data_IF_580153732917
#
_entry.id   IF_580153732917
#
_cell.length_a   1.000
_cell.length_b   1.000
_cell.length_c   1.000
_cell.angle_alpha   90.00
_cell.angle_beta   90.00
_cell.angle_gamma   90.00
#
_symmetry.space_group_name_H-M   'P 1'
#
loop_
_entity.id
_entity.type
_entity.pdbx_description
1 polymer ?
#
# COMPACT_ATOMS: atom_id res chain seq x y z
N UNK A 1 -8.98 25.86 -13.73
CA UNK A 1 -8.64 26.04 -13.04
C UNK A 1 -9.46 24.23 -12.00
N UNK A 2 -8.52 23.74 -11.75
CA UNK A 2 -8.45 22.41 -10.91
C UNK A 2 -7.98 22.29 -9.63
N UNK A 3 -8.89 22.39 -8.52
CA UNK A 3 -8.72 22.04 -7.55
C UNK A 3 -7.85 21.07 -7.10
N UNK A 4 -7.03 21.53 -6.19
CA UNK A 4 -5.92 19.91 -5.99
C UNK A 4 -6.43 19.12 -5.01
N UNK A 5 -6.61 18.12 -4.63
CA UNK A 5 -7.54 17.17 -3.83
C UNK A 5 -6.27 17.00 -2.85
N UNK A 6 -5.65 18.01 -2.63
CA UNK A 6 -4.56 17.27 -1.65
C UNK A 6 -4.29 18.96 -0.71
N UNK A 7 -4.42 20.16 -1.26
CA UNK A 7 -4.09 21.22 -0.79
C UNK A 7 -5.51 21.72 -0.38
N UNK A 8 -6.38 21.67 -1.79
CA UNK A 8 -7.92 21.82 -1.76
C UNK A 8 -7.62 23.51 -2.07
N UNK A 9 -6.40 23.84 -2.56
CA UNK A 9 -6.21 25.11 -3.38
C UNK A 9 -6.19 24.96 -4.93
N UNK A 10 -6.41 26.31 -5.60
CA UNK A 10 -7.02 26.39 -6.69
C UNK A 10 -5.03 27.20 -7.37
N UNK A 11 -4.70 25.79 -8.13
CA UNK A 11 -3.03 26.48 -8.78
C UNK A 11 -3.17 27.40 -9.87
N UNK A 12 -2.56 28.45 -9.42
CA UNK A 12 -2.53 29.71 -10.90
C UNK A 12 -0.75 29.32 -11.73
N UNK A 13 -0.19 28.30 -11.68
CA UNK A 13 1.18 28.11 -11.93
C UNK A 13 1.24 26.45 -11.42
N UNK A 14 2.53 26.31 -12.75
CA UNK A 14 2.32 24.95 -12.44
C UNK A 14 3.68 24.43 -11.30
N UNK A 15 3.79 25.48 -10.52
CA UNK A 15 4.81 25.07 -9.14
C UNK A 15 3.99 25.68 -7.97
N UNK A 16 2.65 25.94 -7.55
CA UNK A 16 2.12 26.11 -6.48
C UNK A 16 1.91 24.77 -6.09
N UNK A 17 1.69 23.78 -6.10
CA UNK A 17 1.72 22.26 -6.00
C UNK A 17 3.15 21.02 -6.06
N UNK A 18 3.78 21.89 -6.02
CA UNK A 18 4.92 20.91 -6.33
C UNK A 18 5.26 19.66 -4.91
N UNK A 19 5.04 20.00 -4.06
CA UNK A 19 4.61 18.97 -2.63
C UNK A 19 3.58 18.02 -2.55
N UNK A 20 2.73 18.81 -3.30
CA UNK A 20 1.14 18.40 -3.62
C UNK A 20 1.27 17.10 -4.42
N UNK A 21 2.05 17.30 -5.34
CA UNK A 21 2.64 16.38 -6.58
C UNK A 21 3.65 15.19 -6.35
N UNK A 22 4.65 15.54 -5.58
CA UNK A 22 5.55 14.59 -4.95
C UNK A 22 4.95 13.71 -3.90
N UNK A 23 3.67 14.30 -2.76
CA UNK A 23 2.85 13.28 -2.01
C UNK A 23 2.03 12.51 -2.65
N UNK A 24 1.33 12.81 -4.08
CA UNK A 24 0.59 11.78 -4.52
C UNK A 24 1.74 10.87 -5.34
N UNK A 25 2.77 11.73 -5.89
CA UNK A 25 4.06 10.28 -6.82
C UNK A 25 4.45 9.23 -5.61
N UNK A 26 4.57 9.45 -4.72
CA UNK A 26 4.97 9.34 -3.09
C UNK A 26 3.67 8.01 -2.99
N UNK A 27 2.70 8.29 -2.90
CA UNK A 27 1.33 7.47 -2.54
C UNK A 27 1.12 6.08 -3.59
N UNK A 28 0.99 6.66 -4.74
CA UNK A 28 1.12 5.88 -5.93
C UNK A 28 2.33 4.94 -6.30
N UNK A 29 3.41 5.12 -5.76
CA UNK A 29 4.49 4.92 -5.57
C UNK A 29 4.64 3.71 -4.46
N UNK A 30 4.11 4.12 -3.06
CA UNK A 30 4.05 2.73 -2.24
C UNK A 30 2.72 1.68 -2.75
N UNK A 31 1.24 2.34 -3.82
CA UNK A 31 0.48 1.45 -3.85
C UNK A 31 1.10 0.44 -4.95
N UNK A 32 2.01 0.62 -6.08
CA UNK A 32 2.85 -0.03 -6.72
C UNK A 32 3.96 -1.06 -5.80
N UNK A 33 4.37 -0.53 -4.85
CA UNK A 33 5.24 -1.73 -4.26
C UNK A 33 4.60 -2.61 -3.30
N UNK A 34 3.62 -1.85 -3.28
CA UNK A 34 2.34 -3.19 -2.34
C UNK A 34 1.93 -3.84 -3.15
N UNK A 35 1.50 -3.42 -4.46
CA UNK A 35 1.28 -4.35 -5.63
C UNK A 35 2.29 -5.18 -6.11
N UNK A 36 3.36 -4.57 -6.04
CA UNK A 36 4.78 -5.14 -7.04
C UNK A 36 5.12 -6.71 -5.69
N UNK A 37 5.30 -6.33 -4.55
CA UNK A 37 5.17 -6.91 -3.36
C UNK A 37 4.28 -8.45 -3.42
N UNK A 38 2.64 -7.79 -3.36
CA UNK A 38 1.73 -8.95 -3.83
C UNK A 38 1.96 -9.86 -4.71
N UNK A 39 2.14 -9.27 -5.73
CA UNK A 39 2.78 -9.97 -6.77
C UNK A 39 3.52 -10.78 -6.98
N UNK A 40 4.76 -10.55 -6.37
CA UNK A 40 6.11 -10.96 -6.19
C UNK A 40 6.38 -12.22 -4.82
N UNK A 41 5.12 -11.90 -4.03
CA UNK A 41 5.17 -12.55 -3.27
C UNK A 41 4.33 -14.27 -3.33
N UNK A 42 3.13 -13.95 -4.43
CA UNK A 42 2.57 -14.67 -4.89
C UNK A 42 2.13 -15.56 -3.92
N UNK A 43 1.34 -15.07 -2.18
CA UNK A 43 0.79 -15.81 -1.47
C UNK A 43 -0.54 -15.84 -1.72
N UNK A 44 -1.29 -15.08 -2.43
CA UNK A 44 -2.22 -15.21 -3.16
C UNK A 44 -3.07 -15.87 -3.64
N UNK A 45 -2.55 -17.15 -4.35
CA UNK A 45 -2.97 -18.16 -5.25
C UNK A 45 -3.23 -19.43 -4.71
N UNK A 46 -1.72 -19.67 -3.41
CA UNK A 46 -2.50 -20.68 -2.78
C UNK A 46 -1.60 -20.95 -1.82
N UNK A 47 -2.38 -21.24 -0.37
CA UNK A 47 -1.74 -21.11 0.51
C UNK A 47 -1.80 -22.74 0.99
N UNK A 48 -2.06 -23.50 -0.47
CA UNK A 48 -1.79 -25.29 -0.16
C UNK A 48 -0.15 -25.41 -0.64
N UNK A 49 0.53 -24.36 -1.38
CA UNK A 49 1.67 -25.04 -1.18
C UNK A 49 3.42 -24.16 -0.69
N UNK A 50 2.18 -23.02 0.68
CA UNK A 50 3.35 -22.37 1.75
C UNK A 50 3.44 -23.68 2.45
N UNK A 51 4.51 -24.03 2.41
CA UNK A 51 5.61 -25.16 3.55
C UNK A 51 4.75 -24.78 5.17
N UNK A 52 4.53 -26.44 5.17
CA UNK A 52 3.87 -26.08 6.71
C UNK A 52 4.49 -25.60 7.82
N UNK A 53 6.09 -24.95 8.14
CA UNK A 53 6.43 -24.16 8.92
C UNK A 53 6.12 -22.21 8.69
N UNK A 54 5.85 -22.01 7.65
CA UNK A 54 5.16 -20.83 6.74
C UNK A 54 3.76 -20.39 7.27
N UNK A 55 2.79 -22.11 7.15
CA UNK A 55 1.68 -22.03 7.38
C UNK A 55 1.24 -21.70 8.41
N UNK A 56 2.27 -22.42 9.55
CA UNK A 56 2.52 -22.13 11.11
C UNK A 56 2.80 -20.92 11.49
N UNK A 57 3.43 -19.94 11.18
CA UNK A 57 3.87 -18.49 11.27
C UNK A 57 2.74 -17.41 11.30
N UNK A 58 2.03 -17.84 9.97
CA UNK A 58 0.85 -17.33 9.56
C UNK A 58 -0.22 -17.67 10.63
N UNK A 59 -0.72 -18.54 11.00
CA UNK A 59 -1.74 -19.07 11.99
C UNK A 59 -1.67 -18.43 13.30
N UNK A 60 0.03 -18.47 13.92
CA UNK A 60 0.34 -18.14 15.11
C UNK A 60 0.15 -16.41 14.92
N UNK A 61 0.57 -15.61 13.99
CA UNK A 61 0.15 -14.00 13.87
C UNK A 61 -1.22 -14.05 13.29
N UNK A 62 -1.74 -14.46 12.87
CA UNK A 62 -3.65 -14.56 12.86
C UNK A 62 -4.34 -14.47 14.15
N UNK A 63 -3.75 -15.01 15.11
CA UNK A 63 -4.19 -15.50 16.30
C UNK A 63 -4.33 -14.84 17.34
N UNK A 64 -2.57 -13.64 17.51
CA UNK A 64 -2.49 -12.78 17.91
C UNK A 64 -2.96 -11.28 17.74
N UNK A 65 -3.15 -11.28 16.33
CA UNK A 65 -4.35 -10.08 16.10
C UNK A 65 -5.64 -10.62 16.54
N UNK A 66 -5.87 -11.19 16.05
CA UNK A 66 -7.51 -11.36 16.65
C UNK A 66 -8.02 -11.22 18.00
N UNK A 67 -6.56 -11.63 18.94
CA UNK A 67 -6.92 -11.63 20.48
C UNK A 67 -6.48 -10.00 20.84
N UNK A 68 -6.10 -9.01 20.23
CA UNK A 68 -6.02 -7.54 19.98
C UNK A 68 -7.09 -6.55 20.22
N UNK A 69 -8.13 -7.31 19.72
CA UNK A 69 -9.35 -6.65 19.55
C UNK A 69 -10.67 -7.11 20.34
#
# INVERSE_FOLDING_TARGET
MKICNICHKISATDKDHTDCVQKRSIEIEDQNFKNSIAEKLNISKNDQDLGVEVKAILEHLTKEKEKDD
#
